data_IF_108888061714
#
_entry.id   IF_108888061714
#
_cell.length_a   1.000
_cell.length_b   1.000
_cell.length_c   1.000
_cell.angle_alpha   90.00
_cell.angle_beta   90.00
_cell.angle_gamma   90.00
#
_symmetry.space_group_name_H-M   'P 1'
#
loop_
_entity.id
_entity.type
_entity.pdbx_description
1 polymer ?
#
# COMPACT_ATOMS: atom_id res chain seq x y z
N UNK A 1 7.26 2.08 -18.90
CA UNK A 1 5.88 1.12 -18.98
C UNK A 1 6.46 0.27 -20.23
N UNK A 2 6.24 1.20 -21.30
CA UNK A 2 6.12 0.46 -22.90
C UNK A 2 7.23 -0.74 -23.22
N UNK A 3 8.50 -0.22 -23.04
CA UNK A 3 9.14 -1.21 -23.55
C UNK A 3 9.37 -2.60 -22.11
N UNK A 4 9.00 -2.65 -20.99
CA UNK A 4 8.45 -3.44 -19.72
C UNK A 4 7.58 -4.22 -20.29
N UNK A 5 6.25 -3.76 -21.39
CA UNK A 5 5.06 -4.59 -21.32
C UNK A 5 5.45 -5.27 -22.70
N UNK A 6 6.43 -5.15 -23.27
CA UNK A 6 6.79 -5.77 -24.95
C UNK A 6 7.79 -6.76 -24.31
N UNK A 7 8.88 -6.59 -23.35
CA UNK A 7 9.34 -7.35 -22.88
C UNK A 7 8.85 -8.67 -22.37
N UNK A 8 7.90 -8.30 -21.28
CA UNK A 8 6.96 -9.35 -20.86
C UNK A 8 6.54 -9.95 -21.84
N UNK A 9 5.89 -9.40 -22.60
CA UNK A 9 4.74 -10.20 -23.84
C UNK A 9 6.07 -10.78 -24.31
N UNK A 10 7.20 -10.55 -24.42
CA UNK A 10 8.22 -11.74 -25.41
C UNK A 10 8.74 -12.91 -24.77
N UNK A 11 8.28 -12.61 -23.16
CA UNK A 11 8.70 -14.23 -22.26
C UNK A 11 9.82 -13.87 -21.41
N UNK A 12 10.41 -12.18 -21.27
CA UNK A 12 11.29 -11.66 -20.35
C UNK A 12 10.85 -11.37 -19.54
N UNK A 13 11.72 -11.31 -17.90
CA UNK A 13 11.64 -11.22 -16.65
C UNK A 13 11.39 -9.62 -16.74
N UNK A 14 10.72 -8.76 -16.43
CA UNK A 14 10.39 -7.28 -16.74
C UNK A 14 10.80 -6.34 -15.37
N UNK A 15 11.41 -5.96 -15.16
CA UNK A 15 11.21 -5.11 -13.82
C UNK A 15 11.66 -3.44 -14.20
N UNK A 16 11.17 -2.85 -13.83
CA UNK A 16 11.18 -0.98 -13.90
C UNK A 16 11.31 -0.47 -12.72
N UNK A 17 12.17 0.95 -12.55
CA UNK A 17 11.67 1.59 -11.32
C UNK A 17 11.51 3.31 -11.98
N UNK A 18 10.91 3.94 -11.09
CA UNK A 18 10.02 5.18 -11.60
C UNK A 18 9.98 6.24 -10.37
N UNK A 19 9.04 7.30 -10.68
CA UNK A 19 9.10 8.46 -9.39
C UNK A 19 8.17 9.55 -10.39
N UNK A 20 7.34 10.06 -9.00
CA UNK A 20 6.62 10.70 -9.56
C UNK A 20 5.72 11.22 -11.08
N UNK A 21 6.24 12.51 -12.00
CA UNK A 21 5.72 12.46 -12.81
C UNK A 21 6.14 11.26 -13.74
N UNK A 22 7.21 10.69 -13.63
CA UNK A 22 7.84 9.05 -14.61
C UNK A 22 6.33 8.31 -14.28
N UNK A 23 5.91 8.37 -12.97
CA UNK A 23 4.83 7.26 -12.72
C UNK A 23 3.91 7.94 -13.65
N UNK A 24 3.36 9.04 -13.32
CA UNK A 24 1.82 9.48 -13.94
C UNK A 24 1.97 9.57 -15.42
N UNK A 25 3.09 9.82 -16.22
CA UNK A 25 3.09 9.51 -17.47
C UNK A 25 3.15 7.82 -17.61
N UNK A 26 3.48 6.78 -16.76
CA UNK A 26 3.23 5.46 -17.54
C UNK A 26 1.55 4.81 -17.02
N UNK A 27 0.78 5.96 -16.72
CA UNK A 27 -0.58 5.73 -15.83
C UNK A 27 -1.45 4.97 -17.16
N UNK A 28 -1.49 4.97 -18.53
CA UNK A 28 -2.05 4.18 -19.46
C UNK A 28 -1.75 2.69 -19.26
N UNK A 29 -0.18 3.03 -19.40
CA UNK A 29 0.34 1.67 -19.86
C UNK A 29 0.37 0.71 -18.66
N UNK A 30 0.10 1.14 -17.32
CA UNK A 30 -0.32 0.16 -16.07
C UNK A 30 -1.62 -0.16 -16.45
N UNK A 31 -2.46 0.72 -16.64
CA UNK A 31 -3.70 -0.58 -16.99
C UNK A 31 -3.69 -1.21 -18.31
N UNK A 32 -2.39 -1.45 -19.39
CA UNK A 32 -1.99 -2.36 -20.09
C UNK A 32 -1.97 -3.31 -19.71
N UNK A 33 -0.45 -3.11 -18.76
CA UNK A 33 0.17 -4.17 -17.98
C UNK A 33 -0.92 -5.37 -17.49
N UNK A 34 -1.74 -4.35 -16.19
CA UNK A 34 -2.56 -5.22 -15.38
C UNK A 34 -3.45 -5.62 -16.51
N UNK A 35 -4.29 -5.23 -17.10
CA UNK A 35 -5.01 -6.05 -17.94
C UNK A 35 -4.96 -7.32 -18.79
N UNK A 36 -3.70 -6.98 -19.20
CA UNK A 36 -3.08 -8.02 -20.35
C UNK A 36 -2.20 -9.23 -19.14
N UNK A 37 -2.27 -9.00 -18.34
CA UNK A 37 -2.24 -9.92 -16.97
C UNK A 37 -0.28 -9.67 -17.09
N UNK A 38 0.38 -8.86 -17.34
CA UNK A 38 2.00 -9.27 -17.49
C UNK A 38 2.76 -9.24 -16.55
N UNK A 39 3.22 -10.62 -15.83
CA UNK A 39 3.97 -10.65 -14.22
C UNK A 39 5.09 -9.30 -14.22
N UNK A 40 5.38 -8.10 -14.30
CA UNK A 40 6.23 -7.03 -14.42
C UNK A 40 6.10 -6.38 -12.92
N UNK A 41 7.60 -6.32 -12.49
CA UNK A 41 7.28 -6.10 -10.84
C UNK A 41 8.42 -4.39 -11.32
N UNK A 42 7.76 -3.58 -10.58
CA UNK A 42 8.12 -2.19 -10.74
C UNK A 42 8.41 -1.54 -9.00
N UNK A 43 9.69 -0.78 -9.08
CA UNK A 43 9.70 -0.12 -7.54
C UNK A 43 9.28 1.43 -8.30
N UNK A 44 8.23 2.08 -7.28
CA UNK A 44 8.35 3.22 -7.17
C UNK A 44 9.13 4.08 -5.82
N UNK A 45 9.80 4.90 -6.11
CA UNK A 45 10.68 5.55 -5.16
C UNK A 45 9.97 6.83 -4.92
N UNK A 46 8.68 6.73 -4.03
CA UNK A 46 7.85 7.81 -3.78
C UNK A 46 8.67 9.43 -3.88
N UNK A 47 7.82 10.23 -4.48
CA UNK A 47 8.22 11.74 -4.80
C UNK A 47 7.05 12.17 -5.11
N UNK A 48 6.43 13.73 -4.53
CA UNK A 48 5.60 14.29 -4.47
C UNK A 48 4.94 14.89 -5.95
N UNK A 49 4.32 14.44 -6.37
CA UNK A 49 3.64 15.66 -7.82
C UNK A 49 3.60 16.54 -8.00
N UNK A 50 4.23 16.84 -8.99
CA UNK A 50 3.50 18.42 -9.60
C UNK A 50 2.78 18.73 -10.58
N UNK A 51 2.63 20.24 -10.69
CA UNK A 51 3.56 21.53 -9.93
C UNK A 51 2.83 21.78 -8.53
N UNK A 52 3.65 22.36 -7.72
CA UNK A 52 4.67 22.84 -8.04
C UNK A 52 5.91 22.14 -7.64
N UNK A 53 6.69 22.39 -8.79
CA UNK A 53 7.72 20.74 -8.66
C UNK A 53 8.37 20.77 -7.25
N UNK A 54 8.57 19.43 -6.93
CA UNK A 54 9.33 18.90 -5.50
C UNK A 54 9.78 17.85 -6.20
N UNK A 55 11.29 17.81 -5.02
CA UNK A 55 12.02 16.43 -5.74
C UNK A 55 12.24 15.79 -3.99
N UNK A 56 11.11 15.96 -3.36
CA UNK A 56 11.10 15.06 -1.86
C UNK A 56 9.72 14.03 -1.92
N UNK A 57 9.77 13.21 -0.80
CA UNK A 57 8.99 11.97 -0.54
C UNK A 57 7.12 12.62 -0.24
N UNK A 58 6.69 12.24 -0.87
CA UNK A 58 5.46 11.50 -0.47
C UNK A 58 4.84 10.63 -1.23
N UNK A 59 3.36 10.23 -0.93
CA UNK A 59 2.54 9.08 -1.57
C UNK A 59 1.72 9.20 -2.30
N UNK A 60 1.55 10.65 -3.14
CA UNK A 60 0.99 11.27 -3.82
C UNK A 60 0.79 10.25 -5.36
N UNK A 61 2.20 10.06 -5.81
CA UNK A 61 2.42 9.50 -7.33
C UNK A 61 1.90 8.07 -7.34
N UNK A 62 2.00 7.25 -6.34
CA UNK A 62 1.75 5.66 -6.23
C UNK A 62 0.38 5.48 -5.92
N UNK A 63 -0.31 6.48 -4.65
CA UNK A 63 -1.31 6.50 -4.73
C UNK A 63 -2.47 7.02 -5.59
N UNK A 64 -2.13 7.47 -6.96
CA UNK A 64 -3.16 8.31 -7.97
C UNK A 64 -2.81 6.83 -8.74
N UNK A 65 -2.45 5.76 -8.49
CA UNK A 65 -2.43 5.15 -9.49
C UNK A 65 -2.83 3.56 -8.86
N UNK A 66 -3.61 3.46 -7.57
CA UNK A 66 -4.30 2.89 -6.90
C UNK A 66 -5.54 1.90 -7.32
N UNK A 67 -5.82 3.00 -8.36
CA UNK A 67 -7.47 1.96 -9.47
C UNK A 67 -6.93 1.28 -10.70
N UNK A 68 -5.56 1.52 -11.26
CA UNK A 68 -4.57 0.78 -12.25
C UNK A 68 -4.97 -0.75 -12.90
N UNK A 69 -4.87 -1.37 -11.27
CA UNK A 69 -5.23 -2.77 -11.26
C UNK A 69 -3.84 -3.63 -10.88
N UNK A 70 -2.74 -3.17 -10.27
CA UNK A 70 -1.53 -3.48 -9.76
C UNK A 70 -1.75 -3.96 -8.26
N UNK A 71 -0.66 -4.67 -7.86
CA UNK A 71 -0.86 -4.95 -6.24
C UNK A 71 0.40 -3.79 -5.76
N UNK A 72 -0.63 -3.07 -4.68
CA UNK A 72 0.29 -2.20 -4.15
C UNK A 72 1.62 -2.57 -2.77
N UNK A 73 2.84 -2.30 -2.65
CA UNK A 73 3.21 -2.95 -1.69
C UNK A 73 4.40 -2.13 -1.07
N UNK A 74 3.99 -1.27 0.14
CA UNK A 74 4.58 0.14 0.80
C UNK A 74 6.06 -0.76 1.83
N UNK A 75 7.37 -0.02 1.32
CA UNK A 75 8.08 -0.60 2.36
C UNK A 75 9.00 0.54 3.65
N UNK A 76 9.14 0.07 4.52
CA UNK A 76 9.12 1.01 5.68
C UNK A 76 10.74 0.61 5.39
N UNK A 77 11.61 0.05 5.35
CA UNK A 77 13.32 0.33 4.69
C UNK A 77 13.87 -0.73 4.21
N UNK A 78 15.40 -0.09 3.76
CA UNK A 78 15.96 -0.97 2.75
C UNK A 78 15.97 -1.95 2.48
N UNK A 79 16.00 -2.99 3.80
CA UNK A 79 16.16 -4.98 3.91
C UNK A 79 14.56 -5.16 2.97
N UNK A 80 13.91 -4.30 3.52
CA UNK A 80 12.41 -5.08 3.83
C UNK A 80 11.99 -4.40 2.13
N UNK A 81 12.59 -3.53 1.22
CA UNK A 81 12.32 -3.50 0.01
C UNK A 81 12.92 -4.49 -1.17
N UNK A 82 14.24 -4.95 -0.66
CA UNK A 82 14.96 -6.04 -0.98
C UNK A 82 14.05 -7.04 -1.05
N UNK A 83 13.92 -7.75 0.07
CA UNK A 83 12.39 -8.63 0.36
C UNK A 83 11.56 -8.79 -0.41
N UNK A 84 10.77 -7.84 -0.49
CA UNK A 84 9.27 -7.50 -0.94
C UNK A 84 9.75 -7.65 -2.56
N UNK A 85 10.93 -6.93 -3.04
CA UNK A 85 10.82 -7.10 -4.32
C UNK A 85 11.42 -8.30 -5.65
N UNK A 86 11.89 -9.49 -4.05
CA UNK A 86 12.05 -10.57 -4.42
C UNK A 86 10.75 -11.85 -4.46
N UNK A 87 10.25 -11.36 -3.94
CA UNK A 87 8.79 -11.70 -3.52
C UNK A 87 7.55 -11.03 -4.37
N UNK A 88 7.56 -10.32 -4.65
CA UNK A 88 6.59 -9.78 -5.69
C UNK A 88 7.26 -10.39 -6.91
N UNK A 89 8.31 -10.82 -7.54
CA UNK A 89 8.70 -11.37 -8.57
C UNK A 89 7.84 -13.14 -8.38
N UNK A 90 8.04 -13.78 -7.27
CA UNK A 90 7.51 -14.73 -7.31
C UNK A 90 5.61 -14.94 -7.12
N UNK A 91 5.08 -13.81 -6.41
CA UNK A 91 3.55 -13.35 -7.11
C UNK A 91 3.49 -13.18 -8.02
N UNK A 92 4.07 -12.55 -9.14
CA UNK A 92 3.48 -11.87 -10.10
C UNK A 92 3.78 -13.03 -11.62
N UNK A 93 4.90 -13.71 -11.23
CA UNK A 93 5.29 -14.62 -12.06
C UNK A 93 4.37 -16.39 -11.36
N UNK A 94 3.92 -16.31 -10.59
CA UNK A 94 3.28 -17.63 -9.89
C UNK A 94 3.91 -19.03 -10.17
N UNK A 95 5.36 -18.51 -9.40
CA UNK A 95 6.25 -19.78 -9.53
C UNK A 95 6.59 -20.25 -7.68
N UNK A 96 6.48 -21.68 -8.24
CA UNK A 96 7.33 -22.49 -7.11
C UNK A 96 8.43 -21.89 -5.70
N UNK A 97 9.18 -20.93 -6.46
CA UNK A 97 10.30 -20.59 -6.55
C UNK A 97 11.02 -19.27 -6.21
N UNK A 98 11.64 -18.86 -5.56
CA UNK A 98 12.34 -17.60 -5.49
C UNK A 98 13.39 -17.08 -6.62
N UNK A 99 13.12 -16.05 -7.69
CA UNK A 99 13.81 -16.08 -8.77
C UNK A 99 14.13 -17.22 -9.70
N UNK A 100 13.57 -18.47 -9.89
CA UNK A 100 13.96 -19.24 -10.76
C UNK A 100 14.42 -18.62 -12.25
N UNK A 101 14.93 -18.98 -13.38
CA UNK A 101 14.67 -18.92 -14.45
C UNK A 101 13.33 -19.10 -15.18
N UNK A 102 13.15 -17.61 -15.80
CA UNK A 102 12.00 -17.44 -16.36
C UNK A 102 11.41 -18.25 -17.43
N UNK A 103 10.10 -18.58 -17.47
CA UNK A 103 9.66 -19.40 -18.09
C UNK A 103 7.96 -18.67 -18.41
N UNK A 104 7.64 -18.13 -19.72
CA UNK A 104 6.87 -17.41 -20.08
C UNK A 104 5.30 -18.95 -19.78
N UNK A 105 4.11 -18.44 -19.19
CA UNK A 105 3.38 -19.03 -19.24
C UNK A 105 2.31 -19.02 -20.85
N UNK A 106 2.80 -17.57 -21.55
CA UNK A 106 2.05 -17.11 -22.46
C UNK A 106 3.31 -16.10 -23.07
N UNK A 107 3.48 -16.02 -24.44
CA UNK A 107 4.30 -14.91 -24.97
C UNK A 107 3.92 -14.78 -26.16
N UNK A 108 4.08 -13.49 -26.85
CA UNK A 108 4.38 -13.47 -28.55
C UNK A 108 4.72 -14.72 -29.01
N UNK A 109 4.32 -15.74 -30.03
CA UNK A 109 4.75 -16.93 -30.39
C UNK A 109 4.09 -16.76 -31.99
N UNK A 110 5.18 -16.68 -32.77
CA UNK A 110 4.51 -17.13 -34.68
C UNK A 110 3.46 -18.34 -34.40
N UNK A 111 3.98 -19.94 -33.53
CA UNK A 111 3.34 -20.89 -34.00
C UNK A 111 2.16 -21.43 -32.72
N UNK A 112 2.36 -20.30 -31.85
CA UNK A 112 1.20 -20.09 -30.70
C UNK A 112 0.84 -18.93 -30.45
N UNK A 113 -0.04 -18.36 -31.54
CA UNK A 113 -0.36 -16.69 -31.28
C UNK A 113 -1.26 -16.45 -30.28
N UNK A 114 -1.05 -15.56 -29.54
CA UNK A 114 -1.66 -14.99 -28.30
C UNK A 114 -1.83 -13.25 -28.53
N UNK A 115 -2.72 -12.61 -27.96
CA UNK A 115 -3.04 -11.60 -28.45
C UNK A 115 -3.12 -11.06 -26.82
N UNK A 116 -2.21 -9.51 -26.71
CA UNK A 116 -1.71 -9.33 -25.25
C UNK A 116 -2.77 -7.49 -26.26
N UNK A 117 -3.63 -7.58 -24.91
CA UNK A 117 -4.82 -6.23 -25.74
C UNK A 117 -5.61 -6.07 -26.86
N UNK A 118 -6.40 -7.27 -26.79
CA UNK A 118 -6.66 -7.13 -28.91
C UNK A 118 -8.09 -6.34 -27.76
N UNK A 119 -9.10 -5.84 -28.99
CA UNK A 119 -10.29 -5.01 -29.03
C UNK A 119 -11.48 -6.02 -28.07
N UNK A 120 -11.84 -5.69 -27.53
CA UNK A 120 -12.82 -6.07 -26.44
C UNK A 120 -14.54 -6.01 -26.39
N UNK A 121 -15.20 -7.10 -26.86
CA UNK A 121 -16.65 -6.52 -27.22
C UNK A 121 -17.10 -6.43 -26.00
N UNK A 122 -18.33 -5.50 -25.56
CA UNK A 122 -19.09 -5.19 -24.44
C UNK A 122 -19.50 -6.52 -23.75
N UNK A 123 -20.00 -7.71 -24.21
CA UNK A 123 -20.38 -9.00 -23.88
C UNK A 123 -19.38 -9.69 -22.83
N UNK A 124 -17.69 -9.24 -23.14
CA UNK A 124 -17.10 -10.29 -22.56
C UNK A 124 -16.26 -9.01 -21.39
N UNK A 125 -16.38 -8.24 -21.94
CA UNK A 125 -15.21 -6.85 -21.22
C UNK A 125 -15.63 -6.97 -19.24
N UNK A 126 -16.63 -7.37 -18.99
CA UNK A 126 -17.24 -7.18 -17.66
C UNK A 126 -16.82 -8.42 -16.80
N UNK A 127 -16.64 -10.10 -17.60
CA UNK A 127 -16.06 -10.61 -17.29
C UNK A 127 -14.22 -10.62 -17.40
N UNK A 128 -13.50 -9.78 -17.87
CA UNK A 128 -12.49 -9.95 -17.96
C UNK A 128 -11.57 -8.51 -16.45
N UNK A 129 -13.05 -7.74 -16.36
CA UNK A 129 -12.73 -6.80 -15.01
C UNK A 129 -12.76 -7.77 -13.86
N UNK A 130 -14.08 -8.75 -13.72
CA UNK A 130 -14.19 -9.80 -12.83
C UNK A 130 -13.45 -10.99 -12.68
N UNK A 131 -12.33 -11.00 -13.58
CA UNK A 131 -11.14 -12.08 -13.23
C UNK A 131 -10.24 -11.42 -12.41
N UNK A 132 -10.11 -10.00 -13.09
CA UNK A 132 -8.81 -9.02 -12.22
C UNK A 132 -9.07 -8.62 -11.30
N UNK A 133 -10.57 -8.60 -10.64
CA UNK A 133 -11.20 -8.26 -9.06
C UNK A 133 -10.65 -10.05 -8.61
N UNK A 134 -11.40 -11.16 -9.21
CA UNK A 134 -11.11 -12.16 -8.78
C UNK A 134 -9.37 -12.13 -8.54
N UNK A 135 -8.87 -11.96 -9.06
CA UNK A 135 -7.18 -12.04 -8.66
C UNK A 135 -6.60 -11.04 -7.98
N UNK A 136 -7.56 -10.13 -7.67
CA UNK A 136 -6.93 -8.96 -6.34
C UNK A 136 -7.65 -9.71 -5.30
N UNK A 137 -8.58 -10.10 -5.49
CA UNK A 137 -8.89 -11.06 -4.19
C UNK A 137 -8.17 -12.67 -4.00
N UNK A 138 -7.49 -12.80 -4.50
CA UNK A 138 -6.74 -14.46 -4.47
C UNK A 138 -4.89 -13.37 -3.77
N UNK A 139 -4.83 -12.62 -4.45
CA UNK A 139 -3.32 -12.05 -3.79
C UNK A 139 -2.89 -11.91 -2.74
N UNK A 140 -3.64 -11.86 -1.49
CA UNK A 140 -3.06 -11.46 -0.07
C UNK A 140 -2.87 -12.97 0.38
N UNK A 141 -3.96 -14.31 -0.17
CA UNK A 141 -3.82 -15.07 0.10
C UNK A 141 -2.50 -15.96 -0.23
N UNK A 142 -2.06 -16.16 -1.52
CA UNK A 142 -0.98 -15.92 -2.26
C UNK A 142 0.52 -15.22 -1.67
N UNK A 143 0.00 -13.71 -1.34
CA UNK A 143 1.10 -13.25 -0.18
C UNK A 143 1.17 -13.70 0.61
N UNK A 144 0.67 -14.17 1.29
CA UNK A 144 0.90 -15.05 2.96
C UNK A 144 1.32 -16.20 2.72
N UNK A 145 1.02 -17.29 1.77
CA UNK A 145 2.05 -18.42 1.78
C UNK A 145 3.34 -17.99 1.35
N UNK A 146 3.69 -16.86 0.41
CA UNK A 146 5.29 -16.65 0.11
C UNK A 146 5.98 -15.99 1.40
N UNK A 147 5.31 -14.95 1.72
CA UNK A 147 5.83 -14.34 3.05
C UNK A 147 6.28 -15.75 3.84
N UNK A 148 5.44 -16.73 4.62
CA UNK A 148 5.66 -18.00 5.42
C UNK A 148 6.72 -18.61 4.64
N UNK A 149 6.91 -18.82 3.42
CA UNK A 149 8.12 -19.46 3.19
C UNK A 149 9.39 -18.91 3.04
N UNK A 150 9.17 -17.41 2.50
CA UNK A 150 10.14 -16.56 2.95
C UNK A 150 10.63 -16.46 4.35
N UNK A 151 9.48 -16.24 5.31
CA UNK A 151 10.35 -16.31 6.29
C UNK A 151 11.00 -17.84 7.56
N UNK A 152 10.83 -18.89 6.34
CA UNK A 152 11.06 -20.07 6.78
C UNK A 152 13.00 -19.76 6.22
N UNK A 153 13.35 -19.61 5.04
CA UNK A 153 14.33 -19.46 4.36
C UNK A 153 15.54 -18.07 4.89
N UNK A 154 14.68 -16.63 5.37
CA UNK A 154 15.23 -16.08 5.50
C UNK A 154 15.25 -15.39 6.98
N UNK A 155 14.35 -15.69 7.77
CA UNK A 155 14.00 -15.67 9.51
C UNK A 155 13.41 -13.94 9.20
N UNK A 156 12.67 -13.36 8.41
CA UNK A 156 12.11 -12.33 8.33
C UNK A 156 10.64 -12.67 7.21
N UNK A 157 9.43 -11.94 8.00
CA UNK A 157 8.10 -11.64 7.45
C UNK A 157 7.80 -10.38 7.48
N UNK A 158 6.64 -9.52 6.85
CA UNK A 158 6.01 -8.21 7.15
C UNK A 158 4.56 -8.26 7.15
N UNK A 159 3.73 -9.59 6.69
CA UNK A 159 2.44 -9.54 6.35
C UNK A 159 1.81 -8.40 5.63
N UNK A 160 0.47 -8.51 5.25
CA UNK A 160 -0.15 -7.75 4.57
C UNK A 160 -0.45 -5.92 5.62
N UNK A 161 -0.49 -6.17 7.30
CA UNK A 161 0.04 -5.32 7.77
C UNK A 161 0.80 -6.02 9.39
N UNK A 162 1.52 -5.31 9.98
CA UNK A 162 2.06 -5.16 10.67
C UNK A 162 1.68 -4.30 12.16
N UNK A 163 1.45 -5.37 13.01
CA UNK A 163 0.84 -4.43 14.67
C UNK A 163 2.31 -4.31 14.98
N UNK A 164 1.97 -3.63 16.03
CA UNK A 164 2.95 -3.11 16.67
C UNK A 164 2.63 -3.07 18.31
N UNK A 165 2.76 -3.43 19.55
CA UNK A 165 2.47 -3.16 21.16
C UNK A 165 1.19 -3.16 20.79
N UNK A 166 -0.25 -3.92 19.81
CA UNK A 166 -1.30 -3.34 19.55
C UNK A 166 -2.18 -3.77 21.16
N UNK A 167 -1.48 -4.75 22.20
CA UNK A 167 -1.80 -5.52 23.02
C UNK A 167 -2.45 -4.34 23.89
N UNK A 168 -3.74 -4.41 24.20
CA UNK A 168 -4.65 -3.38 25.49
C UNK A 168 -4.67 -1.96 24.59
N UNK A 169 -3.88 -1.97 23.58
CA UNK A 169 -3.99 -0.35 23.40
C UNK A 169 -5.51 0.22 22.66
N UNK A 170 -5.49 1.36 23.38
CA UNK A 170 -6.85 2.17 23.26
C UNK A 170 -7.04 3.51 22.30
N UNK A 171 -5.77 3.50 21.69
CA UNK A 171 -5.08 4.14 20.79
C UNK A 171 -4.30 3.53 19.73
N UNK A 172 -4.70 3.47 18.25
CA UNK A 172 -3.88 2.60 17.65
C UNK A 172 -3.20 3.68 16.43
N UNK A 173 -2.01 4.28 16.27
CA UNK A 173 -1.78 4.80 15.20
C UNK A 173 -1.60 3.68 14.10
N UNK A 174 -2.07 4.40 12.65
CA UNK A 174 -2.17 3.72 11.46
C UNK A 174 -0.96 4.15 10.59
N UNK A 175 0.05 3.70 10.26
CA UNK A 175 1.50 4.33 8.95
C UNK A 175 0.93 3.46 7.76
N UNK A 176 1.74 3.96 6.77
CA UNK A 176 2.55 3.09 5.76
C UNK A 176 4.08 3.91 5.58
N UNK A 177 5.06 3.09 4.84
CA UNK A 177 6.18 3.21 4.33
C UNK A 177 7.16 3.86 5.41
N UNK A 178 8.32 4.81 5.68
CA UNK A 178 9.33 4.95 6.01
C UNK A 178 8.57 5.99 7.79
N UNK A 179 7.33 6.62 7.44
CA UNK A 179 6.96 7.19 8.75
C UNK A 179 6.91 5.84 10.00
N UNK A 180 6.52 5.02 9.61
CA UNK A 180 6.56 3.88 10.95
C UNK A 180 7.65 3.83 11.40
N UNK A 181 8.89 3.90 11.30
CA UNK A 181 10.21 3.91 11.60
C UNK A 181 9.82 5.13 13.02
N UNK A 182 9.70 5.64 12.49
CA UNK A 182 9.44 7.83 13.62
C UNK A 182 8.42 6.81 14.57
N UNK A 183 6.64 6.22 14.34
CA UNK A 183 5.68 5.94 15.06
C UNK A 183 6.55 4.92 16.03
N UNK A 184 7.19 3.95 15.29
CA UNK A 184 7.48 3.04 16.53
C UNK A 184 8.46 3.65 17.59
N UNK A 185 9.29 4.79 17.33
CA UNK A 185 10.35 4.96 18.38
C UNK A 185 9.20 6.22 19.17
N UNK A 186 8.05 6.60 18.88
CA UNK A 186 7.30 7.71 19.63
C UNK A 186 6.71 6.47 20.50
N UNK A 187 6.10 5.45 19.82
CA UNK A 187 4.76 4.14 20.81
C UNK A 187 5.99 3.41 21.54
N UNK A 188 7.09 3.49 21.34
CA UNK A 188 8.03 2.85 22.63
C UNK A 188 8.27 4.16 23.56
N UNK A 189 8.47 4.90 23.92
CA UNK A 189 8.52 5.93 24.54
C UNK A 189 6.85 6.41 25.11
N UNK A 190 5.85 6.25 24.76
CA UNK A 190 4.76 6.23 25.25
C UNK A 190 4.21 5.09 26.10
N UNK A 191 4.78 3.90 25.21
CA UNK A 191 4.52 2.65 26.33
C UNK A 191 5.74 2.68 27.35
N UNK A 192 6.59 2.78 27.35
CA UNK A 192 7.74 3.34 28.84
C UNK A 192 7.17 4.02 29.98
N UNK A 193 6.51 4.94 29.45
CA UNK A 193 5.72 5.88 30.64
C UNK A 193 4.15 5.44 31.00
N UNK A 194 3.48 3.87 30.41
CA UNK A 194 2.55 3.43 30.81
C UNK A 194 1.14 3.68 30.21
N UNK A 195 1.37 4.19 28.54
CA UNK A 195 0.42 4.63 27.94
C UNK A 195 -0.11 3.72 27.22
N UNK A 196 -1.12 3.29 27.01
CA UNK A 196 -2.33 2.21 26.22
C UNK A 196 -2.11 2.37 24.61
N UNK A 197 -0.78 2.49 24.20
CA UNK A 197 -0.25 3.07 22.58
C UNK A 197 0.21 2.26 21.25
N UNK A 198 -1.02 1.42 20.25
CA UNK A 198 -0.10 0.97 19.45
C UNK A 198 0.17 1.42 18.00
N UNK A 199 0.48 0.81 16.77
CA UNK A 199 0.84 0.91 15.99
C UNK A 199 0.97 0.25 14.79
N UNK A 200 -0.01 0.29 13.65
CA UNK A 200 -0.58 -0.97 12.19
C UNK A 200 0.10 -0.14 11.51
N UNK A 201 1.17 -0.77 10.74
CA UNK A 201 1.68 -0.63 9.29
C UNK A 201 1.08 -1.14 8.32
N UNK A 202 0.27 -0.42 7.97
CA UNK A 202 -0.45 -1.05 6.16
C UNK A 202 0.99 -0.77 5.56
N UNK A 203 1.23 -2.35 5.31
CA UNK A 203 2.28 -2.84 3.98
C UNK A 203 1.52 -3.22 2.36
N UNK A 204 0.49 -3.69 2.28
CA UNK A 204 -0.69 -4.07 1.34
C UNK A 204 -1.20 -3.19 1.26
N UNK A 205 -1.24 -1.97 0.21
CA UNK A 205 -2.40 -1.12 -0.14
C UNK A 205 -3.40 -1.84 -0.80
N UNK A 206 -3.13 -2.56 -2.21
CA UNK A 206 -4.07 -3.09 -2.98
C UNK A 206 -3.41 -4.43 -3.42
N UNK A 207 -4.42 -5.12 -2.90
CA UNK A 207 -5.80 -5.04 -2.33
C UNK A 207 -5.87 -4.22 -0.78
N UNK A 208 -6.55 -3.71 -0.35
CA UNK A 208 -6.46 -3.27 0.81
C UNK A 208 -7.10 -4.03 1.61
N UNK A 209 -6.25 -4.63 3.21
CA UNK A 209 -6.30 -5.41 3.65
C UNK A 209 -7.32 -5.68 4.65
N UNK A 210 -8.50 -5.46 4.74
CA UNK A 210 -10.04 -4.94 4.94
C UNK A 210 -9.86 -6.22 6.76
N UNK A 211 -10.03 -7.34 6.25
CA UNK A 211 -10.50 -8.37 7.29
C UNK A 211 -9.04 -8.42 8.52
N UNK A 212 -7.79 -8.33 8.19
CA UNK A 212 -6.99 -8.37 8.88
C UNK A 212 -6.68 -6.54 9.65
N UNK A 213 -7.31 -5.97 9.45
CA UNK A 213 -7.60 -4.34 9.72
C UNK A 213 -8.66 -4.60 10.64
N UNK A 214 -9.66 -5.24 10.60
CA UNK A 214 -10.18 -4.89 11.45
C UNK A 214 -10.47 -5.87 12.56
N UNK A 215 -9.78 -6.93 12.15
CA UNK A 215 -9.19 -7.55 13.10
C UNK A 215 -8.01 -7.44 14.48
N UNK A 216 -7.32 -6.56 13.80
CA UNK A 216 -6.28 -5.61 14.54
C UNK A 216 -6.92 -4.53 15.16
N UNK A 217 -8.03 -4.28 14.93
CA UNK A 217 -8.58 -2.92 15.64
C UNK A 217 -9.89 -2.90 16.46
N UNK A 218 -10.03 -4.63 16.29
CA UNK A 218 -11.22 -5.16 17.59
C UNK A 218 -10.83 -4.30 18.77
N UNK A 219 -11.88 -3.96 19.57
CA UNK A 219 -11.51 -3.39 21.01
C UNK A 219 -11.23 -1.98 21.19
N UNK A 220 -10.37 -1.21 19.98
CA UNK A 220 -9.29 -0.51 19.85
C UNK A 220 -10.62 0.59 19.95
N UNK A 221 -10.39 1.76 20.74
CA UNK A 221 -11.44 2.75 20.75
C UNK A 221 -11.31 4.18 19.96
N UNK A 222 -9.61 4.24 19.42
CA UNK A 222 -9.32 5.55 18.62
C UNK A 222 -8.41 5.15 17.44
N UNK A 223 -8.44 5.60 16.59
CA UNK A 223 -7.30 5.83 15.38
C UNK A 223 -6.60 6.44 14.65
N UNK A 224 -5.48 7.03 15.16
CA UNK A 224 -5.11 8.25 14.04
C UNK A 224 -4.30 7.55 13.09
N UNK A 225 -4.53 7.87 11.85
CA UNK A 225 -4.18 7.77 10.32
C UNK A 225 -3.35 8.44 9.73
N UNK A 226 -2.30 8.51 9.67
CA UNK A 226 -1.13 9.22 9.49
C UNK A 226 -0.77 9.66 7.99
N UNK A 227 -1.46 9.76 6.73
CA UNK A 227 -1.17 10.17 5.41
C UNK A 227 -0.50 10.70 5.23
N UNK A 228 0.55 10.45 4.50
CA UNK A 228 1.77 11.34 3.57
C UNK A 228 0.77 11.66 2.11
N UNK A 229 -0.26 11.50 2.12
CA UNK A 229 -1.11 12.00 0.50
C UNK A 229 -2.29 12.36 1.14
N UNK A 230 -2.99 13.23 0.05
CA UNK A 230 -4.42 13.20 0.39
C UNK A 230 -4.64 13.10 -1.29
N UNK A 231 -6.22 13.38 -0.96
CA UNK A 231 -6.88 12.94 -2.41
C UNK A 231 -7.52 14.65 -2.20
N UNK A 232 -7.63 15.34 -3.60
CA UNK A 232 -7.97 16.59 -3.48
C UNK A 232 -9.46 16.72 -3.26
N UNK A 233 -10.09 17.35 -2.29
CA UNK A 233 -11.29 17.43 -2.11
C UNK A 233 -12.29 16.69 -1.37
N UNK A 234 -11.08 15.29 -0.76
CA UNK A 234 -11.68 14.32 -0.14
C UNK A 234 -10.69 14.15 1.01
N UNK A 235 -9.89 14.13 1.39
CA UNK A 235 -8.85 14.18 2.84
C UNK A 235 -7.82 13.23 2.46
N UNK A 236 -7.09 12.58 3.52
CA UNK A 236 -6.37 11.34 3.41
C UNK A 236 -6.79 10.08 2.83
N UNK A 237 -5.94 9.12 1.86
CA UNK A 237 -6.15 8.53 1.22
C UNK A 237 -6.59 6.94 2.37
N UNK A 238 -5.52 6.55 3.10
CA UNK A 238 -5.22 5.77 4.02
C UNK A 238 -6.30 5.70 5.00
N UNK A 239 -6.50 6.76 5.24
CA UNK A 239 -8.42 6.88 6.43
C UNK A 239 -9.35 6.93 5.95
N UNK A 240 -9.52 7.36 4.41
CA UNK A 240 -10.67 6.96 3.58
C UNK A 240 -10.91 5.54 3.72
N UNK A 241 -9.86 5.03 3.41
CA UNK A 241 -10.07 2.89 2.69
C UNK A 241 -10.37 2.73 4.15
N UNK A 242 -9.57 2.97 5.12
CA UNK A 242 -9.66 2.26 6.69
C UNK A 242 -11.28 2.25 7.35
N UNK A 243 -12.16 3.91 7.52
CA UNK A 243 -13.33 3.74 7.46
C UNK A 243 -14.31 3.07 6.38
N UNK A 244 -14.10 2.88 5.19
CA UNK A 244 -14.21 2.11 4.09
C UNK A 244 -14.74 0.59 4.48
N UNK A 245 -13.12 0.07 5.05
CA UNK A 245 -13.04 -1.37 5.54
C UNK A 245 -13.68 -1.42 7.06
N UNK A 246 -14.03 -0.05 7.81
CA UNK A 246 -14.79 -0.46 8.65
C UNK A 246 -16.22 0.19 8.86
N UNK A 247 -17.12 0.17 7.86
CA UNK A 247 -17.98 1.03 7.44
C UNK A 247 -19.23 -0.29 8.21
N UNK A 248 -19.16 -1.72 7.91
CA UNK A 248 -19.92 -2.95 7.98
C UNK A 248 -19.70 -3.11 9.78
N UNK A 249 -18.64 -2.80 10.46
CA UNK A 249 -18.19 -3.02 11.43
C UNK A 249 -19.72 -2.70 12.29
N UNK A 250 -20.06 -3.09 13.50
CA UNK A 250 -21.12 -2.16 14.46
C UNK A 250 -20.64 -1.06 14.78
N UNK A 251 -21.74 0.01 15.05
CA UNK A 251 -21.19 1.49 14.88
C UNK A 251 -20.54 1.40 16.84
N UNK A 252 -21.39 0.60 17.48
CA UNK A 252 -20.43 0.04 18.77
C UNK A 252 -19.26 -0.17 18.90
N UNK A 253 -19.00 -0.95 18.20
CA UNK A 253 -17.68 -1.66 18.18
C UNK A 253 -16.52 -1.02 17.36
N UNK A 254 -16.95 0.13 16.53
CA UNK A 254 -15.93 0.73 15.80
C UNK A 254 -14.89 1.61 16.53
N UNK A 255 -14.07 1.79 15.92
CA UNK A 255 -13.15 2.87 16.70
C UNK A 255 -13.11 4.16 15.95
N UNK A 256 -13.32 5.23 16.93
CA UNK A 256 -13.25 6.80 16.11
C UNK A 256 -12.22 7.31 15.08
N UNK A 257 -12.17 7.09 14.31
CA UNK A 257 -11.63 7.25 13.30
C UNK A 257 -10.37 8.83 13.12
N UNK A 258 -9.46 9.17 13.28
CA UNK A 258 -8.82 10.80 12.87
C UNK A 258 -7.93 10.68 11.81
N UNK A 259 -8.48 11.19 10.57
CA UNK A 259 -7.13 11.25 9.55
C UNK A 259 -6.27 12.38 9.89
N UNK A 260 -5.01 12.38 9.30
CA UNK A 260 -4.10 13.44 9.64
C UNK A 260 -3.76 13.31 8.48
N UNK A 261 -3.45 14.62 7.66
CA UNK A 261 -2.44 14.61 6.60
C UNK A 261 -1.35 15.52 7.06
N UNK A 262 -0.28 15.16 6.65
CA UNK A 262 1.46 15.58 6.92
C UNK A 262 2.17 14.73 6.04
N UNK A 263 3.27 16.03 6.34
CA UNK A 263 4.82 15.08 5.62
C UNK A 263 4.56 15.25 4.31
N UNK A 264 3.48 15.91 3.77
CA UNK A 264 3.56 16.12 2.38
C UNK A 264 4.86 17.18 1.59
N UNK A 265 5.94 16.74 0.33
CA UNK A 265 6.59 16.73 -0.49
C UNK A 265 8.15 16.63 0.76
N UNK A 266 8.05 16.39 1.37
CA UNK A 266 9.05 15.51 2.10
C UNK A 266 9.41 16.64 3.70
N UNK A 267 8.20 17.42 4.06
CA UNK A 267 8.15 17.88 5.08
C UNK A 267 8.25 16.87 6.39
N UNK A 268 9.49 17.20 7.46
CA UNK A 268 10.06 16.76 7.90
C UNK A 268 8.55 16.18 9.45
N UNK A 269 8.42 15.29 9.75
CA UNK A 269 7.65 14.33 10.67
C UNK A 269 8.73 14.10 11.85
N UNK A 270 8.33 14.73 12.54
CA UNK A 270 9.12 14.60 13.91
C UNK A 270 8.15 13.75 15.22
N UNK A 271 9.08 13.03 15.88
CA UNK A 271 8.52 12.44 17.53
C UNK A 271 7.71 13.98 17.87
N UNK A 272 7.85 14.78 18.32
CA UNK A 272 7.20 16.01 18.52
C UNK A 272 5.78 16.28 17.71
N UNK A 273 5.81 16.15 16.44
CA UNK A 273 4.36 16.28 15.55
C UNK A 273 3.51 14.94 16.23
N UNK A 274 3.96 13.67 16.24
CA UNK A 274 3.82 12.54 16.73
C UNK A 274 2.92 12.91 17.80
N UNK A 275 3.68 13.09 19.02
CA UNK A 275 2.95 13.48 20.02
C UNK A 275 2.00 14.08 20.32
N UNK A 276 2.24 15.84 19.22
CA UNK A 276 0.99 16.70 18.92
C UNK A 276 -0.21 15.82 18.55
N UNK A 277 -0.38 15.18 17.82
CA UNK A 277 -1.33 14.21 17.40
C UNK A 277 -1.56 13.56 18.40
N UNK A 278 -1.02 12.47 19.27
CA UNK A 278 -1.67 11.61 20.09
C UNK A 278 -2.66 12.53 21.35
N UNK A 279 -1.91 13.03 21.54
CA UNK A 279 -2.50 14.58 22.47
C UNK A 279 -4.05 14.99 21.97
N UNK A 280 -3.68 15.27 20.95
CA UNK A 280 -5.12 15.86 20.09
C UNK A 280 -6.33 14.98 20.01
N UNK A 281 -5.95 13.35 19.64
CA UNK A 281 -6.95 12.63 19.39
C UNK A 281 -7.10 12.38 21.32
N UNK A 282 -6.61 12.10 21.50
CA UNK A 282 -7.24 12.11 23.46
C UNK A 282 -7.82 13.15 23.91
N UNK A 283 -8.15 14.19 23.29
CA UNK A 283 -8.67 15.58 23.66
C UNK A 283 -10.25 14.77 24.03
N UNK A 284 -11.21 14.88 25.13
CA UNK A 284 -12.50 14.99 25.15
C UNK A 284 -13.23 15.63 23.73
N UNK A 285 -14.20 14.74 23.17
CA UNK A 285 -15.22 15.46 22.38
C UNK A 285 -14.60 15.85 21.02
N UNK A 286 -13.67 15.82 20.59
CA UNK A 286 -13.21 16.00 19.21
C UNK A 286 -14.20 15.49 18.21
N UNK A 287 -14.38 15.91 17.05
CA UNK A 287 -15.28 15.23 15.99
C UNK A 287 -14.51 14.60 15.32
N UNK A 288 -14.27 13.38 15.05
CA UNK A 288 -14.10 12.70 13.47
C UNK A 288 -13.49 13.12 12.47
N UNK A 289 -12.52 13.30 11.95
CA UNK A 289 -12.00 14.20 10.67
C UNK A 289 -11.47 12.95 10.08
N UNK A 290 -11.36 13.25 8.18
CA UNK A 290 -10.76 12.83 7.57
C UNK A 290 -9.51 13.50 7.11
N UNK A 291 -9.47 14.76 7.15
CA UNK A 291 -8.85 15.73 6.36
C UNK A 291 -7.64 17.02 7.67
N UNK A 292 -7.37 16.12 8.97
CA UNK A 292 -6.83 17.47 10.04
C UNK A 292 -5.45 17.74 9.20
N UNK A 293 -5.41 18.50 8.81
CA UNK A 293 -3.90 19.21 8.31
C UNK A 293 -2.81 19.53 9.37
N UNK A 294 -1.53 19.03 9.28
CA UNK A 294 -0.54 19.48 9.91
C UNK A 294 0.61 19.85 9.73
N UNK A 295 0.83 21.22 10.24
CA UNK A 295 2.23 21.80 9.76
C UNK A 295 1.95 22.36 8.60
N UNK A 296 0.99 23.28 8.45
CA UNK A 296 0.10 23.96 6.92
C UNK A 296 0.37 25.73 7.86
N UNK A 297 1.41 26.12 7.54
CA UNK A 297 1.34 28.00 7.40
C UNK A 297 0.19 28.62 6.62
N UNK A 298 -0.83 28.66 7.58
CA UNK A 298 -1.79 29.99 7.25
C UNK A 298 -1.69 31.10 7.74
#
# INVERSE_FOLDING_TARGET
MAASVGASAAGARAFTATSSQGLALMHEMLHWAAAGRLPIVMADVNRALGPGWNIWMDQSDSLAQRDTGWIQLYCETNQEVLDTTIMAFRLAEQVDRFLPPRRARYKLDVQDPHSFGALVKPEDYTEMRWHLQDAMRQAPIKWADIEREYATLFGRSYGAIETYRTEQADLVLVTSGTITSTARHVVDLHRDHGDRIGLIKVKMFRPFPTDALRAALAGVDRVAVLDRNFSPGHGGIFAAELRSALYDVPAEDRPAIYGYVLGLGGRDVTPAILDGIIDHVRMPGIPERADIWVGVKV
#
